data_IF_231440651113
#
_entry.id   IF_231440651113
#
_cell.length_a   1.000
_cell.length_b   1.000
_cell.length_c   1.000
_cell.angle_alpha   90.00
_cell.angle_beta   90.00
_cell.angle_gamma   90.00
#
_symmetry.space_group_name_H-M   'P 1'
#
loop_
_entity.id
_entity.type
_entity.pdbx_description
1 polymer ?
#
# COMPACT_ATOMS: atom_id res chain seq x y z
N UNK A 1 4.20 103.42 -6.43
CA UNK A 1 2.99 103.84 -7.29
C UNK A 1 2.02 102.44 -7.20
N UNK A 2 0.88 101.78 -6.33
CA UNK A 2 0.07 102.25 -6.09
C UNK A 2 -1.01 100.96 -6.97
N UNK A 3 -0.93 100.49 -6.43
CA UNK A 3 -1.93 98.74 -6.94
C UNK A 3 -3.29 99.20 -7.87
N UNK A 4 -4.08 98.34 -8.71
CA UNK A 4 -5.19 98.11 -8.44
C UNK A 4 -6.16 96.66 -9.08
N UNK A 5 -6.37 96.30 -8.26
CA UNK A 5 -7.00 94.66 -7.75
C UNK A 5 -8.46 95.40 -8.52
N UNK A 6 -8.99 94.15 -8.93
CA UNK A 6 -10.55 93.82 -8.68
C UNK A 6 -10.35 92.18 -8.70
N UNK A 7 -10.78 91.63 -7.46
CA UNK A 7 -12.07 90.85 -7.03
C UNK A 7 -12.43 89.60 -8.43
N UNK A 8 -13.02 88.96 -8.26
CA UNK A 8 -13.82 88.30 -7.34
C UNK A 8 -14.30 86.78 -7.98
N UNK A 9 -14.25 85.76 -6.86
CA UNK A 9 -14.91 84.22 -7.26
C UNK A 9 -14.33 83.61 -7.96
N UNK A 10 -14.00 81.97 -7.43
CA UNK A 10 -15.12 81.31 -6.70
C UNK A 10 -14.47 79.83 -6.43
N UNK A 11 -14.64 79.80 -5.04
CA UNK A 11 -14.83 78.51 -4.14
C UNK A 11 -13.86 76.78 -4.79
N UNK A 12 -13.07 76.43 -3.93
CA UNK A 12 -13.32 75.22 -3.23
C UNK A 12 -13.01 73.80 -4.33
N UNK A 13 -12.10 73.22 -4.02
CA UNK A 13 -11.93 71.94 -3.26
C UNK A 13 -10.98 71.23 -3.06
N UNK A 14 -10.53 71.19 -1.71
CA UNK A 14 -9.37 70.04 -1.24
C UNK A 14 -9.84 68.79 -1.27
N UNK A 15 -8.95 68.06 -1.87
CA UNK A 15 -8.61 66.45 -1.50
C UNK A 15 -7.52 65.62 -2.18
N UNK A 16 -6.70 65.64 -1.91
CA UNK A 16 -6.03 64.37 -0.62
C UNK A 16 -6.45 63.40 -1.81
N UNK A 17 -5.42 62.46 -2.10
CA UNK A 17 -5.26 61.28 -1.88
C UNK A 17 -4.02 60.24 -2.29
N UNK A 18 -2.78 59.80 -1.09
CA UNK A 18 -1.84 58.78 -1.57
C UNK A 18 -2.61 57.18 -1.51
N UNK A 19 -2.36 56.77 -3.04
CA UNK A 19 -2.32 55.14 -2.62
C UNK A 19 -1.45 54.32 -4.00
N UNK A 20 -0.79 53.86 -3.68
CA UNK A 20 -0.29 52.42 -3.26
C UNK A 20 -0.56 51.49 -4.55
N UNK A 21 0.69 50.74 -4.75
CA UNK A 21 1.44 49.18 -4.87
C UNK A 21 0.18 48.70 -6.45
N UNK A 22 1.27 47.83 -6.64
CA UNK A 22 1.61 46.18 -7.03
C UNK A 22 2.25 45.80 -8.20
N UNK A 23 3.23 45.20 -7.58
CA UNK A 23 3.95 43.85 -8.65
C UNK A 23 3.31 43.04 -9.47
N UNK A 24 3.33 42.79 -10.55
CA UNK A 24 3.54 41.50 -10.93
C UNK A 24 4.81 40.53 -11.38
N UNK A 25 5.09 40.44 -10.72
CA UNK A 25 6.12 39.14 -11.89
C UNK A 25 5.50 37.80 -11.96
N UNK A 26 5.35 37.25 -13.35
CA UNK A 26 4.32 36.17 -14.05
C UNK A 26 5.40 35.03 -13.60
N UNK A 27 5.40 34.60 -12.32
CA UNK A 27 5.71 32.86 -12.14
C UNK A 27 6.01 32.47 -13.31
N UNK A 28 6.24 31.53 -13.90
CA UNK A 28 6.48 30.18 -14.57
C UNK A 28 5.89 29.33 -13.59
N UNK A 29 5.33 28.57 -13.28
CA UNK A 29 5.04 27.62 -12.38
C UNK A 29 5.00 26.19 -13.06
N UNK A 30 6.31 26.33 -13.17
CA UNK A 30 7.18 24.71 -13.50
C UNK A 30 6.28 23.52 -12.97
N UNK A 31 5.56 23.05 -13.20
CA UNK A 31 4.58 22.18 -12.64
C UNK A 31 6.05 20.79 -11.76
N UNK A 32 6.04 20.85 -10.81
CA UNK A 32 7.19 19.46 -10.22
C UNK A 32 6.47 18.21 -10.11
N UNK A 33 6.74 17.58 -11.36
CA UNK A 33 6.44 15.66 -11.24
C UNK A 33 6.55 15.67 -9.78
N UNK A 34 5.55 15.31 -8.85
CA UNK A 34 5.44 14.58 -7.39
C UNK A 34 6.22 13.65 -7.82
N UNK A 35 7.81 12.91 -7.87
CA UNK A 35 8.15 11.65 -7.36
C UNK A 35 7.83 11.12 -6.59
N UNK A 36 6.40 10.24 -6.36
CA UNK A 36 5.75 9.47 -5.32
C UNK A 36 7.18 8.85 -4.77
N UNK A 37 7.45 9.41 -3.53
CA UNK A 37 8.01 8.32 -2.92
C UNK A 37 7.77 6.85 -3.04
N UNK A 38 8.48 5.87 -3.39
CA UNK A 38 8.64 4.28 -3.67
C UNK A 38 8.66 3.73 -1.84
N UNK A 39 7.27 3.94 -1.59
CA UNK A 39 6.78 3.08 -0.06
C UNK A 39 7.74 2.25 0.27
N UNK A 40 8.71 1.90 1.59
CA UNK A 40 9.61 0.99 1.55
C UNK A 40 8.61 -0.17 1.54
N UNK A 41 8.45 -1.73 1.20
CA UNK A 41 7.92 -2.32 1.12
C UNK A 41 8.32 -3.00 2.21
N UNK A 42 7.67 -3.04 3.26
CA UNK A 42 7.49 -3.94 5.05
C UNK A 42 8.60 -5.51 4.25
N UNK A 43 9.36 -5.61 5.05
CA UNK A 43 10.04 -7.23 4.74
C UNK A 43 9.51 -8.44 5.56
N UNK A 44 8.34 -7.78 6.32
CA UNK A 44 7.43 -8.86 6.87
C UNK A 44 6.01 -9.00 6.44
N UNK A 45 5.64 -9.89 6.17
CA UNK A 45 4.42 -10.75 5.37
C UNK A 45 3.44 -10.53 5.99
N UNK A 46 2.38 -9.78 6.48
CA UNK A 46 0.91 -9.57 7.35
C UNK A 46 -0.16 -10.15 6.53
N UNK A 47 -1.49 -10.52 6.86
CA UNK A 47 -2.42 -11.06 6.59
C UNK A 47 -3.15 -12.20 6.32
N UNK A 48 -4.20 -12.40 5.47
CA UNK A 48 -4.64 -14.25 5.16
C UNK A 48 -3.15 -14.59 4.24
N UNK A 49 -3.02 -13.80 3.06
CA UNK A 49 -1.92 -14.07 1.95
C UNK A 49 -0.35 -14.37 2.45
N UNK A 50 0.07 -13.86 3.37
CA UNK A 50 1.11 -13.92 4.53
C UNK A 50 2.38 -15.09 3.94
N UNK A 51 1.55 -16.19 3.73
CA UNK A 51 2.48 -17.35 3.44
C UNK A 51 2.63 -17.81 1.85
N UNK A 52 1.50 -17.22 1.37
CA UNK A 52 2.09 -17.02 -0.13
C UNK A 52 2.83 -15.71 -1.33
N UNK A 53 2.40 -14.95 0.15
CA UNK A 53 3.83 -13.56 -0.45
C UNK A 53 5.17 -14.12 -0.19
N UNK A 54 5.52 -14.99 0.79
CA UNK A 54 6.79 -15.40 1.45
C UNK A 54 7.32 -16.20 0.65
N UNK A 55 6.70 -17.71 -0.17
CA UNK A 55 6.74 -18.31 -0.73
C UNK A 55 6.72 -18.33 -2.51
N UNK A 56 6.05 -16.86 -2.31
CA UNK A 56 6.60 -16.57 -4.00
C UNK A 56 7.99 -15.13 -4.10
N UNK A 57 8.41 -14.90 -2.74
CA UNK A 57 9.53 -13.95 -2.57
C UNK A 57 9.28 -12.33 -2.36
N UNK A 58 7.88 -12.21 -2.57
CA UNK A 58 7.59 -10.89 -2.44
C UNK A 58 8.05 -10.29 -1.00
N UNK A 59 8.08 -11.12 -0.08
CA UNK A 59 8.63 -10.88 1.25
C UNK A 59 9.69 -11.80 1.82
N UNK A 60 10.15 -11.61 2.81
CA UNK A 60 10.98 -12.56 3.16
C UNK A 60 10.56 -13.00 4.67
N UNK A 61 10.11 -13.09 5.84
CA UNK A 61 9.28 -13.60 6.81
C UNK A 61 7.87 -13.38 6.71
N UNK A 62 7.13 -14.59 7.39
CA UNK A 62 5.39 -14.01 7.81
C UNK A 62 6.09 -13.27 9.13
N UNK A 63 4.93 -13.02 10.04
CA UNK A 63 4.45 -12.41 10.87
C UNK A 63 5.26 -13.19 12.42
N UNK A 64 4.87 -14.74 11.86
CA UNK A 64 5.55 -15.90 13.16
C UNK A 64 6.62 -16.07 12.80
N UNK A 65 7.59 -15.16 11.77
CA UNK A 65 8.95 -15.72 11.49
C UNK A 65 8.89 -16.85 10.51
N UNK A 66 8.50 -17.49 10.13
CA UNK A 66 8.69 -18.52 8.61
C UNK A 66 8.74 -17.93 7.34
N UNK A 67 10.39 -18.46 7.00
CA UNK A 67 10.21 -17.77 6.00
C UNK A 67 10.28 -19.09 4.62
N UNK A 68 10.56 -18.84 3.36
CA UNK A 68 10.15 -19.78 1.76
C UNK A 68 10.74 -21.09 2.41
N UNK A 69 11.57 -21.47 3.04
CA UNK A 69 12.13 -22.55 3.18
C UNK A 69 11.78 -23.42 3.86
N UNK A 70 10.58 -22.63 4.69
CA UNK A 70 9.82 -23.59 6.10
C UNK A 70 8.31 -23.63 5.25
N UNK A 71 8.42 -23.23 4.32
CA UNK A 71 6.82 -23.53 3.47
C UNK A 71 6.83 -24.66 2.39
N UNK A 72 5.99 -25.38 2.01
CA UNK A 72 5.43 -26.44 0.89
C UNK A 72 3.99 -26.03 0.67
N UNK A 73 3.81 -26.46 -0.86
CA UNK A 73 2.64 -26.37 -1.22
C UNK A 73 2.18 -27.56 -1.43
N UNK A 74 0.82 -27.87 -0.91
CA UNK A 74 0.29 -28.93 -0.51
C UNK A 74 -0.30 -29.72 -2.12
N UNK A 75 -1.19 -30.87 -2.60
CA UNK A 75 -1.68 -31.33 -3.18
C UNK A 75 -3.16 -30.43 -3.78
N UNK A 76 -3.41 -29.61 -2.98
CA UNK A 76 -4.44 -29.00 -2.89
C UNK A 76 -4.49 -27.46 -3.36
N UNK A 77 -3.32 -27.21 -3.47
CA UNK A 77 -2.73 -25.95 -3.61
C UNK A 77 -2.29 -25.02 -2.41
N UNK A 78 -2.76 -25.16 -1.45
CA UNK A 78 -2.69 -24.70 -0.04
C UNK A 78 -1.31 -24.67 0.89
N UNK A 79 -0.74 -23.18 0.77
CA UNK A 79 0.58 -23.34 1.18
C UNK A 79 0.68 -23.35 3.07
N UNK A 80 1.54 -24.73 3.55
CA UNK A 80 1.59 -24.94 4.43
C UNK A 80 2.45 -24.96 5.15
N UNK A 81 3.19 -24.92 6.86
CA UNK A 81 4.57 -24.95 6.89
C UNK A 81 5.52 -26.65 6.91
N UNK A 82 5.92 -26.92 6.38
CA UNK A 82 6.95 -28.28 6.62
C UNK A 82 6.47 -29.23 7.33
N UNK A 83 6.85 -27.92 9.09
CA UNK A 83 6.36 -29.39 9.75
C UNK A 83 4.74 -29.67 10.28
N UNK A 84 3.54 -28.69 9.56
CA UNK A 84 2.59 -28.71 9.66
C UNK A 84 1.91 -30.35 8.26
N UNK A 85 2.88 -30.40 7.36
CA UNK A 85 3.12 -31.13 6.47
C UNK A 85 3.52 -32.72 7.15
N UNK A 86 4.79 -32.87 8.03
CA UNK A 86 4.71 -33.73 8.53
C UNK A 86 4.15 -34.51 9.28
N UNK A 87 3.05 -33.26 10.28
CA UNK A 87 2.37 -34.43 11.50
C UNK A 87 1.34 -34.58 10.75
N UNK A 88 0.55 -34.01 9.47
CA UNK A 88 -0.46 -34.30 9.07
C UNK A 88 -0.15 -35.67 8.36
N UNK A 89 1.13 -36.58 7.85
CA UNK A 89 1.52 -37.64 7.22
C UNK A 89 1.46 -38.51 8.23
N UNK A 90 2.19 -38.10 9.37
CA UNK A 90 1.89 -38.83 11.05
C UNK A 90 0.78 -39.29 11.13
N UNK A 91 -0.22 -38.73 11.37
CA UNK A 91 -1.36 -38.55 12.13
C UNK A 91 -2.00 -39.68 11.13
N UNK A 92 -2.15 -39.33 9.80
CA UNK A 92 -2.91 -40.26 8.44
C UNK A 92 -2.18 -41.65 8.60
N UNK A 93 -1.07 -41.77 9.07
CA UNK A 93 -0.09 -43.22 9.05
C UNK A 93 -0.69 -44.13 10.21
N UNK A 94 -1.00 -43.19 11.72
CA UNK A 94 -0.96 -44.03 12.71
C UNK A 94 -2.77 -44.22 13.31
N UNK A 95 -3.70 -43.04 12.23
CA UNK A 95 -5.25 -43.32 12.62
C UNK A 95 -5.92 -43.78 11.60
N UNK A 96 -5.51 -43.36 10.19
CA UNK A 96 -6.81 -43.24 9.44
C UNK A 96 -6.00 -44.35 8.53
N UNK A 97 -5.09 -44.56 8.06
CA UNK A 97 -4.29 -44.98 6.66
C UNK A 97 -4.15 -46.50 6.28
N UNK A 98 -4.90 -47.43 8.06
CA UNK A 98 -5.20 -48.77 8.01
C UNK A 98 -6.41 -48.70 7.43
N UNK A 99 -7.35 -47.99 8.02
CA UNK A 99 -8.95 -48.33 7.86
C UNK A 99 -8.91 -47.68 5.97
N UNK A 100 -8.48 -46.74 5.66
CA UNK A 100 -8.46 -46.11 4.40
C UNK A 100 -8.12 -47.27 3.02
N UNK A 101 -6.99 -48.48 3.51
CA UNK A 101 -5.95 -49.13 2.77
C UNK A 101 -7.41 -50.58 2.52
N UNK A 102 -7.69 -50.83 3.66
CA UNK A 102 -8.83 -51.83 3.79
C UNK A 102 -9.77 -51.69 2.94
N UNK A 103 -10.52 -50.29 2.81
CA UNK A 103 -11.46 -49.74 2.15
C UNK A 103 -11.09 -50.26 0.50
N UNK A 104 -9.89 -49.62 0.73
CA UNK A 104 -9.75 -49.56 -0.94
C UNK A 104 -9.42 -50.55 -1.65
N UNK A 105 -9.10 -52.11 -0.66
CA UNK A 105 -9.10 -53.50 -0.82
C UNK A 105 -10.65 -53.52 -1.64
N UNK A 106 -10.95 -53.77 -0.51
CA UNK A 106 -12.68 -54.26 -0.78
C UNK A 106 -13.11 -53.29 -1.77
N UNK A 107 -13.03 -52.36 -2.46
CA UNK A 107 -13.42 -51.55 -3.26
C UNK A 107 -13.20 -51.88 -4.53
N UNK A 108 -11.67 -52.77 -4.68
CA UNK A 108 -10.94 -53.16 -5.78
C UNK A 108 -11.60 -54.65 -5.92
N UNK A 109 -11.70 -55.29 -4.35
CA UNK A 109 -12.71 -56.62 -4.91
C UNK A 109 -13.95 -56.50 -5.22
N UNK A 110 -14.53 -55.79 -5.19
CA UNK A 110 -16.00 -55.43 -5.57
C UNK A 110 -16.30 -54.62 -6.98
N UNK A 111 -14.80 -54.38 -7.78
CA UNK A 111 -14.89 -54.01 -9.25
C UNK A 111 -15.53 -52.75 -9.08
N UNK A 112 -15.58 -51.85 -7.93
CA UNK A 112 -16.08 -50.31 -7.91
C UNK A 112 -14.98 -49.02 -7.48
#
# INVERSE_FOLDING_TARGET
MVARRPASKRVARVATRKATRKATRKATRKASKKVKKVKRVSKVAKGKLAKAAVFKGSKAKTSTGLTASDLVKSKSGKIVSKKKSALGKKNFAKRIGGWTKACMAARKALGI
#
